data_IF_506805969061
#
_entry.id   IF_506805969061
#
_cell.length_a   1.000
_cell.length_b   1.000
_cell.length_c   1.000
_cell.angle_alpha   90.00
_cell.angle_beta   90.00
_cell.angle_gamma   90.00
#
_symmetry.space_group_name_H-M   'P 1'
#
loop_
_entity.id
_entity.type
_entity.pdbx_description
1 polymer ?
#
# COMPACT_ATOMS: atom_id res chain seq x y z
N UNK A 1 23.49 6.61 -17.29
CA UNK A 1 23.15 6.25 -16.04
C UNK A 1 21.92 5.19 -16.47
N UNK A 2 21.79 3.62 -16.48
CA UNK A 2 21.08 3.27 -17.55
C UNK A 2 19.79 2.97 -18.10
N UNK A 3 18.96 3.12 -18.82
CA UNK A 3 17.70 3.06 -19.02
C UNK A 3 16.42 2.46 -18.61
N UNK A 4 15.11 2.76 -18.88
CA UNK A 4 14.13 2.14 -18.96
C UNK A 4 13.38 1.49 -18.27
N UNK A 5 12.25 1.22 -17.72
CA UNK A 5 10.86 1.29 -19.01
C UNK A 5 9.25 1.99 -18.45
N UNK A 6 8.50 2.57 -18.76
CA UNK A 6 7.17 2.59 -18.62
C UNK A 6 6.71 1.69 -18.59
N UNK A 7 6.01 0.94 -17.35
CA UNK A 7 4.82 0.09 -16.92
C UNK A 7 3.96 -0.35 -18.21
N UNK A 8 4.17 -1.43 -18.63
CA UNK A 8 3.33 -1.99 -19.88
C UNK A 8 2.20 -2.33 -18.86
N UNK A 9 0.79 -1.55 -19.66
CA UNK A 9 -0.67 -2.12 -19.21
C UNK A 9 -1.02 -3.27 -19.48
N UNK A 10 -0.95 -4.27 -18.99
CA UNK A 10 -1.17 -5.41 -19.25
C UNK A 10 -2.44 -5.36 -17.97
N UNK A 11 -3.65 -6.29 -19.46
CA UNK A 11 -4.82 -6.36 -18.40
C UNK A 11 -4.88 -6.96 -16.94
N UNK A 12 -4.84 -6.33 -16.13
CA UNK A 12 -5.17 -7.07 -14.90
C UNK A 12 -6.60 -7.14 -14.36
N UNK A 13 -6.70 -8.44 -14.01
CA UNK A 13 -7.61 -8.86 -13.31
C UNK A 13 -8.29 -8.81 -11.77
N UNK A 14 -7.05 -8.45 -11.11
CA UNK A 14 -7.63 -8.15 -9.95
C UNK A 14 -6.57 -6.39 -9.47
N UNK A 15 -7.01 -5.60 -9.00
CA UNK A 15 -5.91 -5.06 -8.33
C UNK A 15 -5.56 -4.78 -6.83
N UNK A 16 -4.57 -4.23 -6.55
CA UNK A 16 -3.99 -4.60 -4.88
C UNK A 16 -4.71 -3.44 -4.03
N UNK A 17 -5.46 -3.64 -3.01
CA UNK A 17 -5.60 -2.33 -2.11
C UNK A 17 -5.00 -2.54 -0.61
N UNK A 18 -4.54 -1.82 -0.23
CA UNK A 18 -4.47 -1.56 1.17
C UNK A 18 -5.38 -1.19 1.98
N UNK A 19 -5.57 -1.74 3.32
CA UNK A 19 -6.64 -0.89 4.47
C UNK A 19 -5.50 -0.45 5.38
N UNK A 20 -5.81 0.33 6.13
CA UNK A 20 -5.26 1.33 7.23
C UNK A 20 -5.54 1.63 8.22
N UNK A 21 -5.66 1.05 9.44
CA UNK A 21 -6.13 1.63 10.57
C UNK A 21 -5.72 2.53 11.15
N UNK A 22 -6.22 4.00 10.83
CA UNK A 22 -5.23 4.83 11.51
C UNK A 22 -5.27 5.03 12.73
N UNK A 23 -6.08 4.39 13.70
CA UNK A 23 -6.28 4.55 15.14
C UNK A 23 -4.89 4.00 15.90
N UNK A 24 -4.58 2.64 15.33
CA UNK A 24 -3.67 2.27 16.08
C UNK A 24 -2.40 2.09 15.15
N UNK A 25 -2.31 2.36 14.10
CA UNK A 25 -0.58 3.16 13.50
C UNK A 25 0.11 3.97 14.28
N UNK A 26 1.28 3.31 14.38
CA UNK A 26 2.40 4.48 15.10
C UNK A 26 3.50 4.72 14.22
N UNK A 27 3.69 4.93 12.99
CA UNK A 27 4.01 5.62 12.40
C UNK A 27 5.14 5.16 12.18
N UNK A 28 5.38 3.83 11.90
CA UNK A 28 7.34 3.46 12.26
C UNK A 28 7.83 3.18 10.73
N UNK A 29 6.94 3.30 9.63
CA UNK A 29 7.19 2.85 8.33
C UNK A 29 7.63 2.07 7.90
N UNK A 30 7.87 0.64 8.69
CA UNK A 30 8.45 -0.42 8.05
C UNK A 30 7.44 -1.42 6.92
N UNK A 31 6.14 -0.98 6.60
CA UNK A 31 5.05 -1.58 5.33
C UNK A 31 5.47 -0.53 4.32
N UNK A 32 6.01 0.85 4.44
CA UNK A 32 7.08 1.65 3.31
C UNK A 32 8.14 1.07 2.97
N UNK A 33 9.11 0.87 3.51
CA UNK A 33 10.64 0.21 3.58
C UNK A 33 10.91 -0.56 3.21
N UNK A 34 9.47 -2.18 3.43
CA UNK A 34 9.66 -3.45 3.13
C UNK A 34 8.52 -4.05 2.37
N UNK A 35 7.93 -2.72 1.41
CA UNK A 35 6.93 -2.98 0.18
C UNK A 35 7.98 -3.00 -0.95
N UNK A 36 7.93 -4.14 -1.83
CA UNK A 36 8.91 -4.56 -2.80
C UNK A 36 8.15 -4.27 -3.88
N UNK A 37 7.52 -3.47 -3.84
CA UNK A 37 6.94 -2.37 -5.05
C UNK A 37 6.73 -1.23 -5.12
N UNK A 38 7.16 -0.07 -3.54
CA UNK A 38 7.97 0.85 -4.00
C UNK A 38 6.20 2.06 -3.64
N UNK A 39 5.34 1.07 -3.22
CA UNK A 39 3.82 1.49 -3.50
C UNK A 39 3.39 2.47 -2.10
N UNK A 40 3.96 2.48 -1.32
CA UNK A 40 3.41 3.02 0.06
C UNK A 40 4.51 4.13 0.00
N UNK A 41 3.72 4.98 0.45
CA UNK A 41 4.45 6.53 1.52
C UNK A 41 3.83 6.80 2.64
N UNK A 42 4.51 7.52 3.26
CA UNK A 42 4.14 7.76 4.51
C UNK A 42 3.04 9.55 4.24
N UNK A 43 2.10 9.51 5.08
CA UNK A 43 1.36 11.33 4.98
C UNK A 43 1.87 12.08 5.49
N UNK A 44 1.87 13.33 5.12
CA UNK A 44 2.16 14.36 5.88
C UNK A 44 1.78 14.89 7.00
N UNK A 45 0.08 14.56 6.70
CA UNK A 45 -1.13 14.93 8.14
C UNK A 45 0.04 13.97 9.37
N UNK A 46 -1.54 14.18 10.40
CA UNK A 46 -1.03 13.87 11.27
C UNK A 46 -1.97 12.73 11.48
N UNK A 47 -2.13 11.00 12.46
CA UNK A 47 -3.52 10.39 12.69
C UNK A 47 -3.65 11.43 14.42
N UNK A 48 -4.82 10.91 15.18
CA UNK A 48 -5.11 11.74 16.78
C UNK A 48 -4.04 11.13 17.25
N UNK A 49 -3.07 10.24 17.29
CA UNK A 49 -2.18 9.95 18.11
C UNK A 49 -0.51 11.06 17.68
N UNK A 50 -0.55 11.95 16.37
CA UNK A 50 0.82 12.44 16.17
C UNK A 50 1.76 11.60 15.16
N UNK A 51 1.27 10.55 14.53
CA UNK A 51 2.10 9.76 13.80
C UNK A 51 1.44 10.15 12.34
N UNK A 52 2.53 10.01 11.76
CA UNK A 52 1.81 10.12 9.97
C UNK A 52 1.88 8.58 9.49
N UNK A 53 0.76 8.34 9.60
CA UNK A 53 0.14 6.51 8.76
C UNK A 53 0.62 6.99 7.25
N UNK A 54 0.68 5.33 7.00
CA UNK A 54 1.32 5.47 5.31
C UNK A 54 0.02 5.14 4.58
N UNK A 55 0.15 5.54 3.24
CA UNK A 55 -1.19 6.06 2.61
C UNK A 55 -0.55 4.77 1.35
N UNK A 56 -1.23 5.00 0.60
CA UNK A 56 -1.32 3.92 -1.18
C UNK A 56 -0.77 5.12 -2.49
N UNK A 57 0.69 5.56 -2.13
CA UNK A 57 0.73 6.37 -2.89
C UNK A 57 1.19 5.95 -4.57
N UNK A 58 1.04 4.51 -5.01
CA UNK A 58 1.32 3.86 -6.43
C UNK A 58 0.33 3.17 -6.33
N UNK A 59 -1.34 3.41 -6.21
CA UNK A 59 -1.82 2.19 -6.37
C UNK A 59 -2.04 1.57 -7.94
N UNK A 60 -1.30 1.46 -8.85
CA UNK A 60 -0.99 0.92 -10.43
C UNK A 60 0.20 -0.22 -9.67
N UNK A 61 0.75 0.18 -9.28
CA UNK A 61 2.09 -0.84 -8.88
C UNK A 61 1.16 -1.82 -7.22
N UNK A 62 0.30 -1.54 -6.54
CA UNK A 62 0.27 -2.56 -5.50
C UNK A 62 -0.44 -3.72 -6.25
N UNK A 63 0.21 -4.92 -5.93
CA UNK A 63 -0.50 -6.30 -6.42
C UNK A 63 -1.04 -6.98 -5.19
N UNK A 64 -1.60 -6.54 -4.24
CA UNK A 64 -2.14 -7.60 -2.96
C UNK A 64 -1.49 -8.41 -2.62
N UNK A 65 0.30 -8.01 -1.99
CA UNK A 65 0.80 -9.67 -1.81
C UNK A 65 0.81 -9.52 -0.08
N UNK A 66 0.00 -8.51 0.57
CA UNK A 66 0.22 -8.35 2.07
C UNK A 66 1.43 -7.88 3.07
N UNK A 67 2.74 -8.18 1.80
CA UNK A 67 3.74 -7.82 2.71
C UNK A 67 3.93 -7.00 3.88
N UNK A 68 3.23 -5.80 3.65
CA UNK A 68 2.96 -4.45 4.41
C UNK A 68 2.26 -4.87 5.94
N UNK A 69 1.16 -5.84 5.88
CA UNK A 69 0.81 -6.58 7.16
C UNK A 69 1.49 -7.81 7.78
N UNK A 70 2.38 -8.18 7.00
CA UNK A 70 3.18 -8.81 7.58
C UNK A 70 4.62 -8.18 8.30
N UNK A 71 4.97 -7.14 8.20
CA UNK A 71 5.88 -6.18 8.50
C UNK A 71 5.24 -5.31 9.86
N UNK A 72 3.95 -5.52 9.38
CA UNK A 72 3.28 -4.32 10.68
C UNK A 72 3.46 -4.72 11.95
N UNK A 73 4.56 -4.82 12.90
CA UNK A 73 4.23 -4.95 14.36
C UNK A 73 2.72 -4.99 15.11
N UNK A 74 1.72 -4.00 14.83
CA UNK A 74 1.02 -3.85 15.24
C UNK A 74 -0.71 -3.95 14.48
N UNK A 75 -0.36 -4.75 13.15
CA UNK A 75 -1.26 -5.40 12.56
C UNK A 75 -2.06 -4.25 12.03
N UNK A 76 -1.95 -2.93 11.96
CA UNK A 76 -2.82 -1.88 11.62
C UNK A 76 -2.80 -1.34 10.14
N UNK A 77 -2.58 -2.51 9.24
CA UNK A 77 -2.51 -2.55 8.03
C UNK A 77 -2.16 -4.00 7.27
N UNK A 78 -3.18 -4.02 6.58
CA UNK A 78 -3.11 -5.24 5.15
C UNK A 78 -3.08 -5.16 4.12
N UNK A 79 -3.20 -5.34 2.88
CA UNK A 79 -3.04 -5.52 1.48
C UNK A 79 -3.93 -6.69 1.29
N UNK A 80 -4.61 -6.45 0.02
CA UNK A 80 -5.54 -7.94 0.07
C UNK A 80 -5.96 -7.53 -1.76
N UNK A 81 -6.02 -8.27 -2.77
CA UNK A 81 -6.49 -8.63 -4.26
C UNK A 81 -7.96 -8.40 -4.50
N UNK A 82 -8.51 -7.51 -4.70
CA UNK A 82 -9.64 -7.66 -5.26
C UNK A 82 -10.05 -7.47 -6.47
N UNK A 83 -11.11 -8.06 -7.41
CA UNK A 83 -11.58 -8.21 -8.58
C UNK A 83 -12.05 -7.29 -9.29
N UNK A 84 -11.57 -6.65 -10.71
CA UNK A 84 -12.27 -5.38 -11.34
C UNK A 84 -13.46 -5.70 -11.70
N UNK A 85 -13.86 -6.98 -11.78
CA UNK A 85 -15.43 -7.33 -12.64
C UNK A 85 -16.67 -7.26 -11.44
N UNK A 86 -16.07 -6.71 -9.93
CA UNK A 86 -17.33 -6.82 -8.68
C UNK A 86 -17.10 -5.07 -8.13
N UNK A 87 -16.28 -4.31 -8.78
CA UNK A 87 -16.58 -2.60 -8.14
C UNK A 87 -17.37 -1.95 -9.37
N UNK A 88 -18.24 -2.63 -9.90
CA UNK A 88 -19.19 -1.79 -10.78
C UNK A 88 -20.71 -1.96 -9.84
N UNK A 89 -20.69 -1.01 -8.86
CA UNK A 89 -22.08 -1.21 -8.55
C UNK A 89 -22.40 0.48 -7.79
#
# INVERSE_FOLDING_TARGET
MSATSPAAKKDKKFRGVVVINRETCKGCAFCVEFCPLGALELESDYNAKGYHPPFLAKPELCNGCDMCGHFCPDFSIYGYREKLEQVAA
#
